data_IF_104084264408
#
_entry.id   IF_104084264408
#
_cell.length_a   1.000
_cell.length_b   1.000
_cell.length_c   1.000
_cell.angle_alpha   90.00
_cell.angle_beta   90.00
_cell.angle_gamma   90.00
#
_symmetry.space_group_name_H-M   'P 1'
#
loop_
_entity.id
_entity.type
_entity.pdbx_description
1 polymer ?
#
# COMPACT_ATOMS: atom_id res chain seq x y z
N UNK A 1 -7.85 -9.18 -3.90
CA UNK A 1 -9.01 -8.50 -3.12
C UNK A 1 -8.99 -7.28 -3.91
N UNK A 2 -8.27 -6.18 -4.30
CA UNK A 2 -8.24 -4.83 -4.70
C UNK A 2 -8.67 -5.00 -6.32
N UNK A 3 -7.42 -5.64 -7.17
CA UNK A 3 -7.86 -5.91 -8.37
C UNK A 3 -9.45 -6.35 -8.86
N UNK A 4 -9.96 -7.38 -8.10
CA UNK A 4 -11.05 -8.12 -8.31
C UNK A 4 -12.20 -6.90 -8.41
N UNK A 5 -12.00 -5.80 -7.10
CA UNK A 5 -13.15 -5.18 -6.96
C UNK A 5 -13.31 -3.79 -7.61
N UNK A 6 -12.16 -3.67 -8.47
CA UNK A 6 -12.19 -2.88 -9.66
C UNK A 6 -12.30 -1.45 -9.48
N UNK A 7 -12.07 -0.73 -8.56
CA UNK A 7 -11.88 0.16 -7.92
C UNK A 7 -10.93 1.76 -9.11
N UNK A 8 -11.27 2.49 -9.43
CA UNK A 8 -11.15 3.31 -9.92
C UNK A 8 -9.09 3.42 -9.90
N UNK A 9 -9.28 3.95 -8.62
CA UNK A 9 -8.19 4.27 -7.51
C UNK A 9 -7.46 3.46 -6.37
N UNK A 10 -6.29 3.40 -6.30
CA UNK A 10 -5.63 3.02 -4.90
C UNK A 10 -5.16 3.87 -4.30
N UNK A 11 -5.12 4.50 -3.22
CA UNK A 11 -4.51 5.92 -2.45
C UNK A 11 -3.92 5.45 -1.19
N UNK A 12 -2.90 5.47 -1.19
CA UNK A 12 -2.28 5.39 0.05
C UNK A 12 -1.00 6.05 0.73
N UNK A 13 -0.81 6.21 1.70
CA UNK A 13 0.18 7.22 3.06
C UNK A 13 1.31 7.04 2.17
N UNK A 14 1.56 5.69 4.02
CA UNK A 14 2.73 5.59 4.10
C UNK A 14 3.47 4.10 3.59
N UNK A 15 4.36 4.07 2.85
CA UNK A 15 4.41 2.80 1.85
C UNK A 15 4.98 1.54 3.12
N UNK A 16 4.74 0.59 2.50
CA UNK A 16 5.31 -0.47 3.15
C UNK A 16 6.29 -1.19 2.66
N UNK A 17 7.52 -1.32 3.43
CA UNK A 17 8.51 -1.89 2.08
C UNK A 17 8.81 -3.25 2.30
N UNK A 18 7.74 -4.02 3.80
CA UNK A 18 8.15 -5.37 3.79
C UNK A 18 7.15 -6.46 3.06
N UNK A 19 5.95 -5.58 3.18
CA UNK A 19 4.76 -7.00 2.28
C UNK A 19 3.65 -6.22 1.31
N UNK A 20 4.43 -4.59 1.42
CA UNK A 20 3.59 -4.13 0.54
C UNK A 20 2.93 -4.47 -1.15
N UNK A 21 1.78 -4.67 -1.14
CA UNK A 21 1.27 -5.84 -2.35
C UNK A 21 1.14 -4.65 -3.93
N UNK A 22 1.61 -3.44 -3.75
CA UNK A 22 1.46 -2.68 -4.73
C UNK A 22 2.93 -2.42 -5.33
N UNK A 23 4.13 -1.92 -4.59
CA UNK A 23 5.19 -1.55 -4.99
C UNK A 23 6.24 -2.61 -4.69
N UNK A 24 6.01 -3.52 -3.62
CA UNK A 24 6.69 -4.72 -3.32
C UNK A 24 6.19 -5.98 -2.97
N UNK A 25 6.51 -7.12 -2.80
CA UNK A 25 6.59 -8.18 -2.60
C UNK A 25 5.34 -8.49 -4.32
N UNK A 26 4.76 -8.99 -4.31
CA UNK A 26 3.50 -9.48 -5.24
C UNK A 26 3.57 -8.33 -6.73
N UNK A 27 3.56 -7.01 -6.04
CA UNK A 27 3.23 -5.98 -6.76
C UNK A 27 1.96 -6.39 -7.97
N UNK A 28 1.11 -6.45 -7.70
CA UNK A 28 -0.46 -6.92 -7.81
C UNK A 28 -0.28 -6.45 -9.29
N UNK A 29 -0.63 -4.89 -9.69
CA UNK A 29 -1.06 -4.26 -10.67
C UNK A 29 -0.03 -3.99 -11.33
N UNK A 30 1.20 -4.57 -11.26
CA UNK A 30 2.58 -4.94 -12.79
C UNK A 30 2.04 -6.13 -13.08
N UNK A 31 1.86 -6.79 -12.63
CA UNK A 31 1.34 -8.97 -13.11
C UNK A 31 0.88 -8.41 -14.50
N UNK A 32 1.70 -8.88 -15.65
CA UNK A 32 1.07 -9.25 -17.16
C UNK A 32 -0.90 -9.89 -17.14
N UNK A 33 -1.13 -10.67 -15.88
CA UNK A 33 -2.26 -11.11 -15.86
C UNK A 33 -3.11 -10.52 -14.81
N UNK A 34 -3.06 -9.35 -14.78
CA UNK A 34 -4.24 -8.64 -13.44
C UNK A 34 -4.66 -7.76 -14.78
N UNK A 35 -6.03 -8.07 -15.02
CA UNK A 35 -7.33 -7.69 -15.36
C UNK A 35 -7.56 -6.56 -15.57
N UNK A 36 -7.07 -5.98 -13.92
CA UNK A 36 -7.57 -4.45 -13.60
C UNK A 36 -6.77 -3.57 -13.15
N UNK A 37 -6.07 -2.56 -13.51
CA UNK A 37 -5.25 -1.96 -13.36
C UNK A 37 -5.71 -0.60 -12.56
N UNK A 38 -5.76 0.01 -11.80
CA UNK A 38 -6.32 1.06 -11.03
C UNK A 38 -5.29 2.13 -11.25
N UNK A 39 -5.59 3.60 -11.25
CA UNK A 39 -4.40 4.39 -10.83
C UNK A 39 -3.97 4.38 -9.58
N UNK A 40 -2.54 4.25 -9.54
CA UNK A 40 -1.97 4.30 -8.18
C UNK A 40 -1.50 5.63 -7.75
N UNK A 41 -1.55 6.86 -6.20
CA UNK A 41 -1.25 7.26 -5.80
C UNK A 41 -0.55 7.06 -4.79
N UNK A 42 0.45 7.48 -4.37
CA UNK A 42 1.66 7.43 -3.18
C UNK A 42 2.00 8.86 -2.29
N UNK A 43 2.12 8.22 -1.23
CA UNK A 43 2.55 9.28 -0.74
C UNK A 43 1.51 10.38 -0.10
N UNK A 44 0.15 9.75 0.47
CA UNK A 44 -0.49 10.77 0.20
C UNK A 44 -0.47 10.82 2.21
N UNK A 45 0.10 12.07 2.68
CA UNK A 45 0.03 12.15 4.32
C UNK A 45 1.14 11.30 4.64
N UNK A 46 2.46 10.83 3.86
CA UNK A 46 3.03 9.97 4.13
C UNK A 46 3.49 10.22 5.41
N UNK A 47 4.01 10.80 5.97
CA UNK A 47 5.01 11.21 7.34
C UNK A 47 4.09 10.70 8.79
N UNK A 48 3.09 11.28 8.30
CA UNK A 48 1.70 11.32 9.32
C UNK A 48 0.89 9.83 9.49
N UNK A 49 1.13 9.34 8.33
CA UNK A 49 0.67 7.93 8.19
C UNK A 49 1.67 6.79 8.72
N UNK A 50 2.91 7.56 8.61
CA UNK A 50 4.53 6.43 8.89
C UNK A 50 4.66 6.54 10.67
N UNK A 51 4.18 7.76 11.14
CA UNK A 51 4.10 8.16 12.44
C UNK A 51 3.44 7.51 13.11
N UNK A 52 2.07 7.30 12.88
CA UNK A 52 1.07 6.62 13.24
C UNK A 52 1.55 5.11 13.41
N UNK A 53 1.98 4.07 12.31
CA UNK A 53 2.66 2.71 12.64
C UNK A 53 3.60 2.91 13.61
N UNK A 54 4.50 3.67 13.30
CA UNK A 54 5.74 3.86 14.27
C UNK A 54 5.24 3.80 15.55
N UNK A 55 4.60 4.64 16.12
CA UNK A 55 4.18 4.81 17.52
C UNK A 55 3.55 3.35 18.05
N UNK A 56 2.19 3.20 16.96
CA UNK A 56 2.15 2.04 17.53
C UNK A 56 2.62 0.75 17.64
N UNK A 57 3.83 0.66 16.74
CA UNK A 57 4.63 -0.50 17.43
C UNK A 57 6.02 -0.40 18.42
N UNK A 58 6.17 0.86 18.62
CA UNK A 58 7.19 1.31 19.29
C UNK A 58 6.49 0.49 20.65
N UNK A 59 5.26 0.88 21.34
CA UNK A 59 4.48 0.84 22.60
C UNK A 59 4.29 -1.02 22.52
N UNK A 60 4.67 -1.71 21.49
CA UNK A 60 4.70 -3.03 21.43
C UNK A 60 6.23 -3.89 21.21
N UNK A 61 7.10 -3.20 22.24
CA UNK A 61 8.79 -4.11 21.57
C UNK A 61 9.08 -4.07 23.19
N UNK A 62 7.80 -3.84 24.35
CA UNK A 62 8.10 -4.19 25.41
C UNK A 62 7.40 -5.69 25.79
#
# INVERSE_FOLDING_TARGET
ALAAARRRAVVYGAADPKSGGVDHGARVFSHPQTHHKPEIVTGVRETECAEILRAFFAGRRD
#
